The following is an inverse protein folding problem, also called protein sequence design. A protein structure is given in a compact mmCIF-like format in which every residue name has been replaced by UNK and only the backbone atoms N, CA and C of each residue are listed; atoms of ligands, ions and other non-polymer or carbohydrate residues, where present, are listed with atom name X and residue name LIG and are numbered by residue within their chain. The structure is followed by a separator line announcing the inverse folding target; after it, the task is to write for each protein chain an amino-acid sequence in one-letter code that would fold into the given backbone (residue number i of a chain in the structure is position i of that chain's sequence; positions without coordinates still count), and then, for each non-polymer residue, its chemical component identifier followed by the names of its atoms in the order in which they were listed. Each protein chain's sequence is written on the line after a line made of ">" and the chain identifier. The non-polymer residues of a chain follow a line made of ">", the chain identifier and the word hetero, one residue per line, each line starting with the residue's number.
data_IF_089090913448
#
_entry.id   IF_089090913448
#
_cell.length_a   1.000
_cell.length_b   1.000
_cell.length_c   1.000
_cell.angle_alpha   90.00
_cell.angle_beta   90.00
_cell.angle_gamma   90.00
#
_symmetry.space_group_name_H-M   'P 1'
#
loop_
_entity.id
_entity.type
_entity.pdbx_description
1 polymer ?
#
# COMPACT_ATOMS: atom_id res chain seq x y z
N UNK A 1 -19.80 15.97 -14.58
CA UNK A 1 -20.83 15.55 -14.26
C UNK A 1 -21.96 16.46 -13.10
N UNK A 2 -23.35 16.49 -13.60
CA UNK A 2 -24.50 17.65 -13.24
C UNK A 2 -24.39 17.24 -11.74
N UNK A 3 -25.05 18.30 -10.79
CA UNK A 3 -25.11 17.57 -9.59
C UNK A 3 -26.32 16.49 -9.24
N UNK A 4 -27.22 16.65 -9.97
CA UNK A 4 -27.96 15.51 -10.15
C UNK A 4 -27.96 13.91 -10.49
N UNK A 5 -26.66 14.03 -11.42
CA UNK A 5 -25.99 12.63 -11.65
C UNK A 5 -25.29 12.27 -10.12
N UNK A 6 -24.20 13.46 -9.76
CA UNK A 6 -23.59 12.96 -8.40
C UNK A 6 -24.33 12.28 -7.23
N UNK A 7 -25.52 13.06 -7.31
CA UNK A 7 -26.83 12.68 -6.62
C UNK A 7 -27.07 11.10 -6.09
N UNK A 8 -27.60 10.86 -7.61
CA UNK A 8 -28.06 9.68 -7.97
C UNK A 8 -27.02 8.46 -8.22
N UNK A 9 -25.71 8.77 -7.97
CA UNK A 9 -24.28 7.78 -7.85
C UNK A 9 -24.30 7.67 -6.55
N UNK A 10 -24.38 8.07 -5.94
CA UNK A 10 -24.39 8.34 -4.10
C UNK A 10 -25.10 7.53 -3.74
N UNK A 11 -26.62 7.23 -4.39
CA UNK A 11 -27.43 7.05 -3.82
C UNK A 11 -27.50 5.12 -4.35
N UNK A 12 -26.82 4.99 -5.75
CA UNK A 12 -26.47 3.88 -5.99
C UNK A 12 -25.37 2.94 -5.54
N UNK A 13 -24.65 3.17 -4.63
CA UNK A 13 -23.17 2.35 -4.34
C UNK A 13 -23.46 1.50 -3.53
N UNK A 14 -24.08 1.51 -2.67
CA UNK A 14 -24.76 -0.07 -1.89
C UNK A 14 -25.17 -0.97 -3.09
N UNK A 15 -25.92 0.12 -4.36
CA UNK A 15 -26.36 -1.20 -5.25
C UNK A 15 -25.31 -1.38 -6.28
N UNK A 16 -24.45 -1.12 -6.74
CA UNK A 16 -22.87 -1.24 -7.10
C UNK A 16 -22.70 -2.29 -6.71
N UNK A 17 -21.73 -2.41 -5.42
CA UNK A 17 -21.40 -3.11 -4.40
C UNK A 17 -21.80 -4.26 -4.37
N UNK A 18 -23.45 -4.63 -4.49
CA UNK A 18 -23.74 -5.53 -3.84
C UNK A 18 -23.96 -6.68 -5.24
N UNK A 19 -24.39 -5.52 -6.06
CA UNK A 19 -24.39 -6.34 -7.74
C UNK A 19 -22.84 -6.78 -8.37
N UNK A 20 -21.97 -6.27 -8.00
CA UNK A 20 -20.84 -6.75 -8.29
C UNK A 20 -20.37 -8.01 -7.80
N UNK A 21 -20.54 -7.98 -5.93
CA UNK A 21 -20.08 -8.73 -5.19
C UNK A 21 -20.98 -10.10 -5.45
N UNK A 22 -22.22 -10.05 -5.99
CA UNK A 22 -22.98 -10.86 -5.84
C UNK A 22 -22.85 -11.64 -6.90
N UNK A 23 -23.22 -10.97 -8.10
CA UNK A 23 -22.50 -11.46 -9.45
C UNK A 23 -24.18 -12.19 -9.94
N UNK A 24 -25.36 -11.25 -9.64
CA UNK A 24 -26.81 -11.85 -9.99
C UNK A 24 -27.47 -10.98 -9.37
N UNK A 25 -28.34 -10.34 -10.17
CA UNK A 25 -29.43 -10.17 -9.71
C UNK A 25 -29.92 -10.23 -8.84
N UNK A 26 -30.78 -11.42 -9.37
CA UNK A 26 -31.64 -12.17 -7.89
C UNK A 26 -31.06 -12.08 -6.44
N UNK A 27 -29.95 -12.48 -6.42
CA UNK A 27 -28.84 -12.31 -4.87
C UNK A 27 -28.96 -10.85 -4.18
N UNK A 28 -28.38 -9.91 -5.46
CA UNK A 28 -28.31 -9.15 -5.11
C UNK A 28 -30.21 -8.11 -4.33
N UNK A 29 -30.91 -8.91 -5.12
CA UNK A 29 -32.06 -8.34 -4.77
C UNK A 29 -32.43 -8.78 -3.22
N UNK A 30 -32.41 -10.15 -3.25
CA UNK A 30 -32.78 -10.54 -1.90
C UNK A 30 -31.90 -10.12 -0.44
N UNK A 31 -30.57 -9.77 -1.23
CA UNK A 31 -29.75 -9.09 0.16
C UNK A 31 -29.82 -7.38 0.25
N UNK A 32 -30.77 -6.73 -0.94
CA UNK A 32 -30.79 -5.65 -0.56
C UNK A 32 -32.55 -5.11 -0.20
N UNK A 33 -33.62 -6.13 -0.10
CA UNK A 33 -34.74 -6.21 0.25
C UNK A 33 -35.32 -5.40 -0.85
N UNK A 34 -35.21 -5.80 -2.00
CA UNK A 34 -35.62 -5.55 -3.64
C UNK A 34 -35.92 -6.77 -4.14
N UNK A 35 -37.11 -6.07 -5.00
CA UNK A 35 -37.28 -6.95 -6.32
C UNK A 35 -35.67 -7.15 -7.37
N UNK A 36 -36.03 -8.28 -8.04
CA UNK A 36 -34.88 -8.45 -8.94
C UNK A 36 -35.34 -8.03 -10.45
N UNK A 37 -36.61 -7.13 -10.74
CA UNK A 37 -36.60 -6.08 -11.84
C UNK A 37 -36.55 -4.67 -11.38
N UNK A 38 -36.58 -4.16 -9.87
CA UNK A 38 -36.11 -2.87 -9.11
C UNK A 38 -34.67 -2.93 -9.54
N UNK A 39 -33.90 -4.01 -8.96
CA UNK A 39 -32.94 -3.84 -8.85
C UNK A 39 -31.82 -3.87 -10.46
N UNK A 40 -32.75 -4.66 -11.77
CA UNK A 40 -31.98 -4.31 -12.95
C UNK A 40 -32.61 -3.09 -13.41
N UNK A 41 -33.84 -2.43 -13.46
CA UNK A 41 -34.07 -1.51 -13.39
C UNK A 41 -33.33 0.35 -12.96
N UNK A 42 -33.10 0.00 -11.36
CA UNK A 42 -31.91 0.84 -11.26
C UNK A 42 -30.28 0.75 -11.93
N UNK A 43 -30.16 -0.45 -11.97
CA UNK A 43 -28.11 -0.33 -13.25
C UNK A 43 -28.96 -0.18 -14.44
N UNK A 44 -29.95 -0.37 -15.16
CA UNK A 44 -29.87 0.09 -16.42
C UNK A 44 -30.13 1.80 -16.16
N UNK A 45 -30.57 2.44 -15.32
CA UNK A 45 -31.03 3.79 -15.18
C UNK A 45 -29.18 4.29 -15.18
N UNK A 46 -28.15 3.65 -13.87
CA UNK A 46 -27.27 4.40 -13.88
C UNK A 46 -26.27 4.26 -14.90
N UNK A 47 -26.31 2.85 -15.75
CA UNK A 47 -25.90 2.97 -17.10
C UNK A 47 -26.32 3.75 -18.03
N UNK A 48 -27.25 3.95 -18.27
CA UNK A 48 -28.30 5.22 -18.88
C UNK A 48 -27.46 6.63 -18.61
N UNK A 49 -27.23 6.68 -17.33
CA UNK A 49 -26.80 8.36 -16.74
C UNK A 49 -25.04 8.35 -16.80
N UNK A 50 -24.19 7.29 -17.17
CA UNK A 50 -23.20 7.43 -17.11
C UNK A 50 -22.84 6.86 -18.89
N UNK A 51 -23.32 6.36 -19.25
CA UNK A 51 -23.10 6.57 -20.84
C UNK A 51 -22.61 4.70 -21.28
N UNK A 52 -22.22 4.03 -20.05
CA UNK A 52 -21.85 2.61 -20.30
C UNK A 52 -22.01 1.75 -19.66
N UNK A 53 -22.18 0.65 -20.19
CA UNK A 53 -22.82 -0.56 -19.75
C UNK A 53 -22.05 -1.21 -18.76
N UNK A 54 -22.06 -1.47 -17.28
CA UNK A 54 -21.66 -1.92 -16.10
C UNK A 54 -21.61 -2.81 -16.13
N UNK A 55 -22.39 -3.74 -16.03
CA UNK A 55 -22.85 -5.35 -16.10
C UNK A 55 -23.42 -6.06 -17.15
N UNK A 56 -22.31 -7.16 -18.02
CA UNK A 56 -23.25 -7.81 -18.93
C UNK A 56 -24.10 -9.17 -18.51
N UNK A 57 -25.02 -9.71 -18.92
CA UNK A 57 -25.97 -10.50 -18.31
C UNK A 57 -25.08 -12.05 -19.49
N UNK A 58 -24.93 -12.53 -18.28
CA UNK A 58 -24.45 -14.38 -18.65
C UNK A 58 -25.61 -15.47 -18.59
N UNK A 59 -25.00 -16.37 -19.00
CA UNK A 59 -25.83 -17.89 -18.98
C UNK A 59 -26.16 -17.99 -17.45
N UNK A 60 -25.42 -17.72 -16.77
CA UNK A 60 -25.30 -17.83 -15.00
C UNK A 60 -25.23 -16.56 -14.36
N UNK A 61 -26.22 -15.80 -14.29
CA UNK A 61 -25.94 -14.29 -13.78
C UNK A 61 -25.47 -12.74 -14.43
N UNK A 62 -24.68 -12.43 -13.82
CA UNK A 62 -23.99 -11.06 -14.44
C UNK A 62 -22.46 -10.68 -14.28
N UNK A 63 -22.08 -10.69 -15.19
CA UNK A 63 -20.40 -10.17 -15.23
C UNK A 63 -19.83 -8.45 -15.30
N UNK A 64 -19.28 -7.75 -14.31
CA UNK A 64 -18.88 -6.60 -14.61
C UNK A 64 -18.17 -6.37 -15.71
N UNK A 65 -18.26 -5.14 -16.46
CA UNK A 65 -17.61 -5.38 -17.29
C UNK A 65 -16.04 -4.25 -16.90
N UNK A 66 -15.00 -3.66 -17.65
CA UNK A 66 -14.49 -3.31 -17.76
C UNK A 66 -14.54 -1.54 -16.53
N UNK A 67 -15.59 -1.10 -17.07
CA UNK A 67 -16.34 0.27 -16.06
C UNK A 67 -16.94 -0.44 -14.79
N UNK A 68 -18.06 -1.36 -15.17
CA UNK A 68 -18.50 -1.98 -13.83
C UNK A 68 -17.31 -2.54 -12.87
N UNK A 69 -16.32 -3.01 -12.81
CA UNK A 69 -15.50 -3.45 -12.17
C UNK A 69 -14.39 -1.98 -11.61
N UNK A 70 -14.34 -1.38 -12.09
CA UNK A 70 -13.59 0.09 -11.64
C UNK A 70 -14.69 1.04 -10.71
N UNK A 71 -15.55 0.79 -11.11
CA UNK A 71 -16.60 1.59 -10.71
C UNK A 71 -16.95 0.67 -9.45
N UNK A 72 -17.23 -0.83 -8.98
CA UNK A 72 -17.16 -1.33 -8.02
C UNK A 72 -16.21 -1.73 -7.15
N UNK A 73 -14.91 -1.61 -7.66
CA UNK A 73 -13.64 -1.54 -6.51
C UNK A 73 -13.94 -0.32 -5.66
N UNK A 74 -13.56 1.12 -6.46
CA UNK A 74 -14.10 2.34 -5.90
C UNK A 74 -15.07 2.59 -4.65
N UNK A 75 -16.14 1.67 -5.40
CA UNK A 75 -17.40 1.88 -4.41
C UNK A 75 -17.07 0.91 -3.47
N UNK A 76 -16.89 -0.14 -3.20
CA UNK A 76 -16.52 -0.98 -2.25
C UNK A 76 -15.64 -0.14 -0.78
N UNK A 77 -14.26 0.87 -1.62
CA UNK A 77 -13.29 1.18 -1.05
C UNK A 77 -14.23 2.33 -0.06
N UNK A 78 -14.91 3.27 -0.80
CA UNK A 78 -15.68 4.10 -0.31
C UNK A 78 -16.60 3.71 0.95
N UNK A 79 -16.78 2.99 0.75
CA UNK A 79 -18.24 2.01 1.54
C UNK A 79 -17.67 1.56 2.67
N UNK A 80 -16.64 0.74 2.70
CA UNK A 80 -15.47 0.60 3.65
C UNK A 80 -15.24 1.76 4.59
N UNK A 81 -14.83 2.61 3.79
CA UNK A 81 -14.21 3.91 4.94
C UNK A 81 -15.56 4.49 5.52
N UNK A 82 -16.62 4.45 4.91
CA UNK A 82 -18.07 5.08 5.32
C UNK A 82 -18.11 4.24 6.40
N UNK A 83 -18.17 3.09 6.22
CA UNK A 83 -18.83 2.67 7.73
C UNK A 83 -18.06 1.87 8.91
N UNK A 84 -16.86 1.79 8.28
CA UNK A 84 -15.37 2.27 9.54
C UNK A 84 -15.45 3.61 10.57
N UNK A 85 -15.92 4.57 9.59
CA UNK A 85 -16.50 6.05 9.89
C UNK A 85 -17.41 5.95 10.99
N UNK A 86 -18.34 5.14 10.50
CA UNK A 86 -19.41 5.07 11.35
C UNK A 86 -19.39 4.09 12.43
N UNK A 87 -18.73 3.17 12.66
CA UNK A 87 -18.19 2.63 13.73
C UNK A 87 -17.59 3.14 14.86
N UNK A 88 -16.70 4.15 14.64
CA UNK A 88 -15.90 4.65 15.32
C UNK A 88 -16.93 5.92 16.01
N UNK A 89 -17.92 6.56 15.05
CA UNK A 89 -18.46 7.43 15.87
C UNK A 89 -19.73 6.84 16.69
N UNK A 90 -20.29 5.32 16.23
CA UNK A 90 -21.20 5.06 17.43
C UNK A 90 -20.61 4.47 18.40
N UNK A 91 -19.44 4.40 18.72
CA UNK A 91 -18.12 3.97 19.86
C UNK A 91 -18.25 2.57 20.74
N UNK A 92 -18.34 1.70 19.23
CA UNK A 92 -18.65 -0.03 19.51
C UNK A 92 -18.03 -0.02 20.86
N UNK A 93 -16.65 0.24 21.12
CA UNK A 93 -15.87 -0.05 21.71
C UNK A 93 -15.55 -0.10 23.09
N UNK A 94 -15.48 -0.29 23.86
CA UNK A 94 -14.95 0.43 25.58
C UNK A 94 -13.26 0.58 25.03
N UNK A 95 -12.67 0.18 24.37
CA UNK A 95 -11.09 0.29 24.32
C UNK A 95 -10.84 1.40 23.42
N UNK A 96 -9.94 2.19 23.71
CA UNK A 96 -9.35 3.19 22.76
C UNK A 96 -8.47 2.79 21.46
N UNK A 97 -8.94 2.94 20.24
CA UNK A 97 -8.63 2.60 19.13
C UNK A 97 -7.26 3.00 18.82
N UNK A 98 -6.75 2.55 18.24
CA UNK A 98 -5.58 3.47 16.92
C UNK A 98 -5.46 3.03 16.33
N UNK A 99 -5.67 4.10 15.16
CA UNK A 99 -5.65 3.46 13.84
C UNK A 99 -4.15 4.54 13.38
N UNK A 100 -3.54 3.29 12.54
CA UNK A 100 -2.70 3.52 11.75
C UNK A 100 -2.72 3.29 10.51
N UNK A 101 -1.93 4.69 9.54
CA UNK A 101 -2.10 4.76 8.02
C UNK A 101 -0.64 4.80 7.93
N UNK A 102 -0.55 3.34 6.93
CA UNK A 102 0.90 3.33 6.38
C UNK A 102 0.87 2.85 4.71
N UNK A 103 2.19 2.52 4.40
CA UNK A 103 2.07 1.78 3.03
C UNK A 103 2.16 0.09 3.15
N UNK A 104 2.14 -0.18 2.46
CA UNK A 104 1.97 -1.70 2.70
C UNK A 104 3.36 -2.27 2.93
N UNK A 105 4.28 -1.97 2.47
CA UNK A 105 5.89 -2.56 2.59
C UNK A 105 6.26 -2.69 3.80
N UNK A 106 5.96 -1.07 4.08
CA UNK A 106 5.85 -0.97 5.72
C UNK A 106 5.21 -1.93 6.85
N UNK A 107 3.89 -1.80 6.60
CA UNK A 107 2.86 -2.39 7.26
C UNK A 107 3.14 -4.17 7.36
N UNK A 108 3.72 -4.73 6.22
CA UNK A 108 3.67 -5.87 6.03
C UNK A 108 5.08 -6.67 6.45
N UNK A 109 6.22 -6.03 6.49
CA UNK A 109 7.80 -6.14 6.74
C UNK A 109 8.84 -5.46 7.90
N UNK A 110 7.99 -4.67 8.53
CA UNK A 110 8.16 -3.93 9.47
C UNK A 110 7.38 -3.63 10.47
N UNK A 111 6.34 -3.36 10.30
CA UNK A 111 5.19 -2.73 11.30
C UNK A 111 4.49 -4.45 12.04
N UNK A 112 4.16 -5.21 11.50
CA UNK A 112 3.41 -6.28 11.66
C UNK A 112 4.23 -7.46 12.35
N UNK A 113 5.97 -7.50 12.28
CA UNK A 113 6.16 -8.13 12.95
C UNK A 113 6.49 -8.28 14.28
N UNK A 114 6.45 -6.58 14.70
CA UNK A 114 6.50 -6.23 16.34
C UNK A 114 5.37 -5.93 16.44
N UNK A 115 4.39 -5.87 15.97
CA UNK A 115 2.82 -5.05 16.42
C UNK A 115 2.34 -5.93 17.83
N UNK A 116 2.94 -7.34 18.20
CA UNK A 116 2.54 -7.94 18.88
C UNK A 116 3.42 -7.48 20.00
N UNK A 117 4.54 -7.26 20.26
CA UNK A 117 4.85 -6.44 21.61
C UNK A 117 4.35 -5.00 21.75
N UNK A 118 3.70 -4.12 21.25
CA UNK A 118 3.13 -3.18 21.29
C UNK A 118 1.46 -3.94 21.84
N UNK A 119 1.08 -4.73 21.30
CA UNK A 119 -0.30 -5.14 22.20
C UNK A 119 0.01 -5.81 23.49
N UNK A 120 0.95 -6.33 23.90
CA UNK A 120 1.35 -6.98 24.92
C UNK A 120 1.12 -6.11 25.65
N UNK A 121 2.52 -4.99 25.76
CA UNK A 121 2.19 -4.12 26.60
C UNK A 121 1.47 -2.31 26.66
N UNK A 122 0.40 -3.02 25.85
CA UNK A 122 -0.56 -1.88 26.17
C UNK A 122 -2.06 -2.41 25.38
N UNK A 123 -2.33 -3.51 26.35
CA UNK A 123 -3.77 -4.37 26.18
C UNK A 123 -4.94 -3.83 26.02
N UNK A 124 -5.39 -2.77 26.15
CA UNK A 124 -6.41 -1.20 26.29
C UNK A 124 -6.46 -0.98 25.02
N UNK A 125 -5.82 -0.91 24.30
CA UNK A 125 -5.90 -0.13 22.73
C UNK A 125 -5.27 -1.24 21.97
N UNK A 126 -6.54 -1.00 20.99
CA UNK A 126 -6.88 -1.55 19.97
C UNK A 126 -6.25 -1.34 18.94
N UNK A 127 -5.68 -1.95 17.89
CA UNK A 127 -4.79 -1.38 16.83
C UNK A 127 -5.43 -1.58 15.48
N UNK A 128 -5.96 -0.99 14.59
CA UNK A 128 -6.54 -0.85 13.26
C UNK A 128 -5.40 -0.18 12.58
N UNK A 129 -4.72 -1.43 11.42
CA UNK A 129 -3.87 -0.64 10.17
C UNK A 129 -5.10 -0.26 9.07
N UNK A 130 -4.82 0.64 8.57
CA UNK A 130 -5.06 1.28 7.60
C UNK A 130 -3.69 1.35 6.34
N UNK A 131 -4.09 0.65 5.22
CA UNK A 131 -3.17 0.88 4.15
C UNK A 131 -3.38 1.15 2.76
N UNK A 132 -2.15 2.37 2.41
CA UNK A 132 -2.72 3.01 1.19
C UNK A 132 -1.68 2.73 0.65
N UNK A 133 -1.98 2.62 -0.92
CA UNK A 133 -0.50 2.76 -1.91
C UNK A 133 -0.67 4.64 -2.14
N UNK A 134 0.12 5.14 -1.34
CA UNK A 134 0.49 6.53 -1.30
C UNK A 134 0.54 7.46 -2.88
N UNK A 135 -0.17 7.94 -3.20
CA UNK A 135 0.09 8.82 -4.09
C UNK A 135 0.70 10.05 -3.37
N UNK A 136 2.04 10.75 -3.98
CA UNK A 136 2.50 11.86 -3.99
C UNK A 136 2.10 12.97 -3.84
N UNK A 137 0.87 12.69 -4.01
CA UNK A 137 0.43 14.19 -4.28
C UNK A 137 -1.01 14.15 -3.23
N UNK A 138 -1.55 12.83 -3.03
CA UNK A 138 -2.52 13.28 -2.09
C UNK A 138 -2.12 13.99 -0.74
N UNK A 139 -2.34 14.99 -0.92
CA UNK A 139 -2.67 16.35 0.19
C UNK A 139 -3.47 15.12 1.40
N UNK A 140 -2.19 14.47 2.23
CA UNK A 140 -3.17 14.35 3.30
C UNK A 140 -3.95 15.18 4.06
N UNK A 141 -4.83 15.33 4.01
CA UNK A 141 -5.80 16.59 5.14
C UNK A 141 -5.90 15.57 6.22
N UNK A 142 -4.78 15.39 7.16
CA UNK A 142 -4.81 15.14 8.83
C UNK A 142 -5.79 15.98 9.34
N UNK A 143 -6.59 17.08 9.23
CA UNK A 143 -7.68 17.83 9.67
C UNK A 143 -8.69 17.04 9.39
N UNK A 144 -9.08 16.06 8.47
CA UNK A 144 -9.89 15.30 8.14
C UNK A 144 -10.14 13.79 7.45
N UNK A 145 -8.70 13.13 8.86
CA UNK A 145 -8.38 11.91 8.22
C UNK A 145 -8.72 10.83 9.17
N UNK A 146 -9.01 9.51 8.76
CA UNK A 146 -9.85 8.86 9.73
C UNK A 146 -8.60 7.95 10.27
N UNK A 147 -7.36 8.92 10.82
CA UNK A 147 -5.93 7.86 11.28
C UNK A 147 -5.57 8.67 11.97
N UNK A 148 -5.33 8.27 13.19
CA UNK A 148 -4.34 9.06 14.49
C UNK A 148 -3.06 9.50 14.14
N UNK A 149 -2.77 8.45 13.43
CA UNK A 149 -1.00 8.20 13.06
C UNK A 149 -1.10 7.84 11.98
N UNK A 150 -0.03 8.77 11.21
CA UNK A 150 0.45 7.87 9.32
C UNK A 150 2.06 7.54 9.42
N UNK A 151 2.14 6.81 8.98
CA UNK A 151 3.70 6.24 8.46
C UNK A 151 4.03 6.00 7.41
N UNK A 152 4.36 6.84 6.37
CA UNK A 152 4.60 7.01 5.06
C UNK A 152 5.79 7.45 4.24
N UNK A 153 6.03 6.47 3.26
CA UNK A 153 7.97 7.28 2.95
C UNK A 153 6.52 8.39 1.65
N UNK A 154 8.33 9.23 1.44
CA UNK A 154 8.46 10.10 0.55
C UNK A 154 9.38 11.32 1.51
N UNK A 155 9.10 12.23 1.00
CA UNK A 155 10.25 13.78 1.90
C UNK A 155 9.02 13.87 2.82
N UNK A 156 9.96 14.96 3.37
CA UNK A 156 9.44 15.33 4.90
C UNK A 156 8.47 16.13 4.93
N UNK A 157 7.37 16.02 5.42
CA UNK A 157 6.05 16.98 5.20
C UNK A 157 6.28 18.23 5.69
N UNK A 158 6.07 19.24 4.68
CA UNK A 158 6.18 20.19 4.96
C UNK A 158 5.11 21.36 5.20
N UNK A 159 4.31 20.55 6.61
CA UNK A 159 2.85 21.40 7.34
C UNK A 159 3.34 21.94 8.35
N UNK A 160 2.35 23.09 8.92
CA UNK A 160 2.70 23.63 10.08
C UNK A 160 1.38 23.06 11.01
N UNK A 161 0.35 22.22 10.85
CA UNK A 161 -0.51 21.46 11.82
C UNK A 161 -0.47 20.37 12.35
N UNK A 162 0.88 19.69 11.73
CA UNK A 162 1.26 18.25 12.22
C UNK A 162 2.73 18.19 13.10
N UNK A 163 3.11 17.40 14.06
CA UNK A 163 4.46 17.04 14.28
C UNK A 163 4.97 15.71 13.58
N UNK A 164 6.15 15.91 12.91
CA UNK A 164 6.44 14.94 11.62
C UNK A 164 8.26 14.39 12.77
N UNK A 165 8.11 13.24 12.72
CA UNK A 165 9.43 12.92 12.84
C UNK A 165 9.79 11.88 12.14
N UNK A 166 10.88 11.73 11.20
CA UNK A 166 11.70 10.90 10.50
C UNK A 166 12.21 9.74 11.21
N UNK A 167 11.35 7.84 10.78
CA UNK A 167 11.17 7.00 11.67
C UNK A 167 13.27 6.55 10.82
N UNK A 168 12.94 6.51 10.01
CA UNK A 168 13.87 5.86 8.94
C UNK A 168 14.40 6.99 7.78
N UNK A 169 15.78 7.03 7.36
CA UNK A 169 16.06 7.26 6.13
C UNK A 169 15.74 6.56 5.31
N UNK A 170 15.90 7.06 3.75
CA UNK A 170 16.34 6.05 2.68
C UNK A 170 17.71 5.49 2.26
N UNK A 171 17.80 4.14 2.18
CA UNK A 171 19.34 3.26 2.30
C UNK A 171 18.42 2.12 0.82
N UNK A 172 19.01 2.09 -0.07
CA UNK A 172 18.87 1.47 -1.13
C UNK A 172 20.25 0.17 -1.16
N UNK A 173 19.79 -0.68 -1.19
CA UNK A 173 20.76 -1.90 -1.85
C UNK A 173 20.24 -2.75 -2.28
N UNK A 174 21.16 -3.52 -3.65
CA UNK A 174 20.67 -4.45 -4.41
C UNK A 174 20.76 -6.00 -3.44
N UNK A 175 19.80 -6.61 -3.99
CA UNK A 175 19.51 -7.79 -2.61
C UNK A 175 19.27 -9.06 -3.64
N UNK A 176 19.61 -10.04 -3.34
CA UNK A 176 19.17 -11.90 -3.66
C UNK A 176 18.87 -12.48 -2.83
N UNK A 177 18.22 -13.89 -3.14
CA UNK A 177 18.57 -14.88 -2.20
C UNK A 177 19.81 -15.62 -2.06
N UNK A 178 20.62 -15.97 -1.46
CA UNK A 178 21.31 -17.14 -1.20
C UNK A 178 21.69 -18.37 -2.48
N UNK A 179 20.51 -18.74 -2.91
CA UNK A 179 20.16 -19.94 -3.95
C UNK A 179 20.49 -19.13 -5.24
N UNK A 180 20.11 -17.64 -5.59
CA UNK A 180 20.37 -17.40 -6.74
C UNK A 180 21.32 -16.64 -6.65
N UNK A 181 22.29 -16.36 -5.92
CA UNK A 181 23.64 -16.23 -5.75
C UNK A 181 24.72 -16.91 -6.03
N UNK A 182 24.52 -18.13 -5.58
CA UNK A 182 24.97 -19.72 -5.77
C UNK A 182 24.93 -19.94 -7.33
N UNK A 183 23.78 -19.79 -8.09
CA UNK A 183 23.39 -20.25 -9.47
C UNK A 183 23.72 -19.09 -10.21
N UNK A 184 24.15 -17.91 -10.48
CA UNK A 184 23.75 -16.67 -11.05
C UNK A 184 24.73 -15.77 -11.13
N UNK A 185 25.51 -15.86 -9.82
CA UNK A 185 26.94 -15.17 -9.21
C UNK A 185 27.88 -15.41 -10.00
N UNK A 186 29.33 -15.20 -8.85
CA UNK A 186 29.26 -14.25 -8.00
C UNK A 186 29.07 -12.84 -9.05
N UNK A 187 28.17 -11.74 -8.27
CA UNK A 187 28.12 -10.31 -8.64
C UNK A 187 29.35 -9.15 -7.98
N UNK A 188 30.47 -9.36 -7.99
CA UNK A 188 31.23 -8.34 -7.41
C UNK A 188 31.31 -6.88 -8.02
N UNK A 189 30.71 -6.57 -8.91
CA UNK A 189 31.19 -5.27 -9.39
C UNK A 189 29.24 -4.85 -10.15
N UNK A 190 29.54 -3.55 -9.76
CA UNK A 190 28.02 -2.95 -10.46
C UNK A 190 27.47 -3.74 -11.91
N UNK A 191 28.59 -3.90 -12.86
CA UNK A 191 28.37 -4.05 -14.27
C UNK A 191 27.56 -5.68 -14.06
N UNK A 192 28.07 -6.60 -13.83
CA UNK A 192 27.78 -8.01 -13.50
C UNK A 192 26.10 -7.71 -13.96
N UNK A 193 25.43 -7.21 -12.59
CA UNK A 193 24.41 -6.74 -12.63
C UNK A 193 23.68 -6.14 -13.63
N UNK A 194 23.99 -6.12 -14.84
CA UNK A 194 23.76 -5.17 -16.17
C UNK A 194 22.82 -6.64 -16.86
N UNK A 195 23.25 -7.44 -16.56
CA UNK A 195 22.87 -8.92 -17.62
C UNK A 195 21.92 -10.17 -16.48
N UNK A 196 21.77 -9.63 -15.26
CA UNK A 196 21.46 -10.23 -14.39
C UNK A 196 19.64 -9.86 -14.87
N UNK A 197 18.85 -10.81 -13.98
CA UNK A 197 17.58 -10.93 -14.05
C UNK A 197 17.55 -9.95 -13.00
N UNK A 198 16.76 -8.69 -13.21
CA UNK A 198 16.21 -7.68 -12.32
C UNK A 198 14.71 -7.65 -12.39
N UNK A 199 14.49 -7.81 -10.82
CA UNK A 199 13.23 -7.13 -10.70
C UNK A 199 12.79 -6.14 -10.41
N UNK A 200 12.14 -5.58 -10.78
CA UNK A 200 11.35 -3.92 -10.97
C UNK A 200 10.31 -3.80 -10.20
N UNK A 201 10.57 -2.71 -9.15
CA UNK A 201 9.21 -2.15 -8.16
C UNK A 201 8.50 -0.81 -9.35
N UNK A 202 7.50 -1.23 -9.90
CA UNK A 202 6.65 -0.15 -10.57
C UNK A 202 5.71 0.29 -9.85
N UNK A 203 5.54 1.77 -10.34
CA UNK A 203 4.55 2.31 -9.20
C UNK A 203 3.76 3.35 -10.36
N UNK A 204 2.78 4.46 -10.19
CA UNK A 204 2.59 5.92 -10.59
C UNK A 204 3.67 6.51 -10.13
N UNK A 205 4.21 7.70 -11.20
CA UNK A 205 4.85 8.62 -11.02
C UNK A 205 6.47 8.56 -10.37
N UNK A 206 6.78 7.55 -10.70
CA UNK A 206 8.25 7.15 -10.37
C UNK A 206 8.22 7.41 -8.73
N UNK A 207 7.89 6.93 -7.70
CA UNK A 207 8.04 7.19 -6.39
C UNK A 207 9.37 6.28 -5.69
N UNK A 208 9.42 5.42 -6.63
CA UNK A 208 10.87 4.48 -6.12
C UNK A 208 11.66 4.83 -6.69
N UNK A 209 12.64 4.42 -6.04
CA UNK A 209 14.10 4.57 -6.95
C UNK A 209 14.45 2.91 -8.04
N UNK A 210 14.53 3.78 -9.02
CA UNK A 210 14.38 2.63 -10.37
C UNK A 210 16.04 2.11 -9.93
N UNK A 211 16.10 1.48 -11.27
CA UNK A 211 17.39 0.25 -11.19
C UNK A 211 18.31 1.68 -11.98
N UNK A 212 17.44 1.99 -13.63
CA UNK A 212 18.11 3.41 -13.51
C UNK A 212 18.61 4.41 -13.13
N UNK A 213 18.53 4.50 -11.62
CA UNK A 213 18.77 5.54 -11.01
C UNK A 213 19.93 4.86 -10.07
N UNK A 214 19.73 3.72 -9.61
CA UNK A 214 20.82 2.92 -8.80
C UNK A 214 22.18 3.06 -9.72
N UNK A 215 22.08 2.13 -10.70
CA UNK A 215 23.08 2.32 -11.53
C UNK A 215 23.63 3.68 -11.93
N UNK A 216 23.11 4.97 -12.23
CA UNK A 216 23.44 6.36 -11.83
C UNK A 216 24.13 6.65 -11.20
N UNK A 217 23.61 6.18 -9.80
CA UNK A 217 24.33 6.72 -8.41
C UNK A 217 25.64 5.63 -7.99
N UNK A 218 25.65 4.99 -8.65
CA UNK A 218 26.87 3.84 -8.52
C UNK A 218 27.70 3.91 -9.21
N UNK A 219 27.41 4.46 -10.39
CA UNK A 219 28.58 4.79 -11.80
C UNK A 219 28.03 5.12 -12.84
N UNK A 220 28.34 6.52 -13.07
CA UNK A 220 28.00 6.87 -14.16
C UNK A 220 28.47 7.30 -15.49
N UNK A 221 29.93 6.09 -15.37
CA UNK A 221 29.73 5.38 -16.77
C UNK A 221 28.70 4.07 -17.68
N UNK A 222 28.27 3.27 -16.67
CA UNK A 222 26.93 2.30 -16.66
C UNK A 222 26.00 3.22 -18.11
N UNK A 223 26.29 2.80 -19.00
CA UNK A 223 25.05 3.28 -20.16
C UNK A 223 23.72 2.84 -19.96
N UNK A 224 22.84 3.67 -19.78
CA UNK A 224 21.53 2.76 -20.13
C UNK A 224 20.88 2.25 -20.66
N UNK A 225 21.65 2.61 -22.30
CA UNK A 225 21.45 1.75 -22.84
C UNK A 225 21.82 0.11 -23.38
N UNK A 226 22.61 -0.17 -22.30
CA UNK A 226 23.23 -1.36 -21.93
C UNK A 226 22.17 -2.31 -20.99
N UNK A 227 21.09 -1.45 -20.32
CA UNK A 227 20.48 -2.19 -19.04
C UNK A 227 19.17 -2.47 -19.76
N UNK A 228 18.64 -4.17 -19.60
CA UNK A 228 17.55 -4.73 -20.31
C UNK A 228 16.51 -4.42 -19.50
N UNK A 229 15.58 -3.63 -19.89
CA UNK A 229 14.18 -3.14 -19.56
C UNK A 229 13.59 -4.72 -19.02
N UNK A 230 14.68 -6.19 -19.61
CA UNK A 230 13.63 -7.22 -19.43
C UNK A 230 13.76 -7.78 -18.01
N UNK A 231 12.40 -7.70 -17.23
CA UNK A 231 11.81 -8.24 -15.85
C UNK A 231 10.73 -8.64 -15.69
N UNK A 232 10.34 -8.69 -14.43
CA UNK A 232 9.37 -9.21 -14.07
C UNK A 232 9.22 -7.91 -13.21
N UNK A 233 7.62 -6.92 -13.31
CA UNK A 233 7.39 -5.59 -12.71
C UNK A 233 6.21 -6.16 -11.93
N UNK A 234 6.83 -5.65 -10.37
CA UNK A 234 5.53 -5.79 -9.36
C UNK A 234 4.76 -4.31 -9.03
N UNK A 235 3.55 -4.24 -8.71
CA UNK A 235 3.26 -3.20 -7.96
C UNK A 235 3.44 -2.80 -7.04
N UNK A 236 3.80 -3.72 -6.14
CA UNK A 236 4.04 -3.71 -4.19
C UNK A 236 4.63 -4.48 -4.00
N UNK A 237 5.81 -3.60 -3.28
CA UNK A 237 6.88 -4.15 -2.44
C UNK A 237 6.85 -5.53 -1.62
N UNK A 238 5.50 -6.02 -1.15
CA UNK A 238 6.12 -7.44 -0.47
C UNK A 238 5.99 -8.77 -1.50
N UNK A 239 5.33 -8.37 -2.92
CA UNK A 239 5.33 -9.16 -3.76
C UNK A 239 6.88 -9.44 -4.80
N UNK A 240 7.32 -8.15 -4.54
CA UNK A 240 8.43 -8.04 -5.26
C UNK A 240 9.47 -8.92 -4.02
N UNK A 241 9.84 -8.55 -2.92
CA UNK A 241 9.98 -8.98 -1.81
C UNK A 241 10.23 -10.75 -2.11
N UNK A 242 9.23 -11.21 -2.27
CA UNK A 242 8.51 -12.65 -2.30
C UNK A 242 9.16 -13.55 -3.86
N UNK A 243 9.34 -12.77 -4.81
CA UNK A 243 10.00 -13.01 -6.41
C UNK A 243 11.48 -13.07 -5.71
N UNK A 244 12.31 -12.01 -4.82
CA UNK A 244 13.46 -12.55 -4.56
C UNK A 244 13.40 -13.92 -3.58
N UNK A 245 12.86 -13.99 -2.76
CA UNK A 245 12.53 -15.56 -1.80
C UNK A 245 12.41 -16.81 -2.65
N UNK A 246 11.67 -16.68 -4.07
CA UNK A 246 11.61 -17.73 -4.59
C UNK A 246 12.63 -17.71 -6.13
N UNK A 247 13.99 -17.04 -5.59
CA UNK A 247 15.19 -17.15 -6.42
C UNK A 247 15.09 -16.56 -7.90
N UNK A 248 13.83 -15.57 -7.98
CA UNK A 248 13.59 -15.03 -9.40
C UNK A 248 14.34 -14.19 -9.84
N UNK A 249 15.56 -13.65 -9.15
CA UNK A 249 16.16 -12.59 -9.29
C UNK A 249 16.70 -11.68 -8.74
N UNK A 250 17.62 -10.83 -8.97
CA UNK A 250 18.03 -9.48 -8.27
C UNK A 250 16.81 -8.20 -8.30
N UNK A 251 17.04 -7.52 -6.77
CA UNK A 251 15.85 -6.61 -6.53
C UNK A 251 16.77 -5.78 -5.62
N UNK A 252 16.51 -4.39 -5.86
CA UNK A 252 16.55 -3.21 -5.10
C UNK A 252 15.92 -3.38 -3.68
N UNK A 253 16.51 -3.38 -2.24
CA UNK A 253 15.99 -4.15 -1.01
C UNK A 253 16.13 -2.10 -0.74
N UNK A 254 15.02 -1.99 0.53
CA UNK A 254 14.86 -0.70 0.83
C UNK A 254 15.01 -1.13 2.66
N UNK A 255 16.17 -0.78 3.36
CA UNK A 255 16.18 -0.52 4.71
C UNK A 255 15.17 0.46 5.26
N UNK A 256 14.64 0.33 6.46
CA UNK A 256 14.80 -1.53 7.08
C UNK A 256 14.06 -2.50 6.82
N UNK A 257 13.22 -2.86 5.88
CA UNK A 257 11.91 -3.16 5.27
C UNK A 257 12.99 -4.75 4.95
N UNK A 258 13.91 -5.05 4.92
CA UNK A 258 14.91 -6.05 4.39
C UNK A 258 16.30 -6.68 5.76
N UNK A 259 16.04 -5.99 6.66
CA UNK A 259 16.84 -6.15 7.56
C UNK A 259 16.41 -7.74 8.35
N UNK A 260 14.89 -7.63 8.53
CA UNK A 260 14.81 -8.84 9.47
C UNK A 260 15.29 -10.19 8.26
N UNK A 261 15.02 -10.04 6.95
CA UNK A 261 15.47 -11.25 5.86
C UNK A 261 17.28 -11.04 5.97
N UNK A 262 17.56 -10.11 5.91
CA UNK A 262 19.46 -10.38 5.78
C UNK A 262 19.68 -10.64 6.96
N UNK A 263 18.82 -10.09 8.48
CA UNK A 263 19.51 -11.27 9.72
C UNK A 263 19.26 -12.68 9.61
N UNK A 264 18.28 -13.43 8.84
CA UNK A 264 18.06 -14.61 9.12
C UNK A 264 18.87 -15.31 7.66
N UNK A 265 19.71 -14.49 6.86
CA UNK A 265 20.30 -15.01 5.89
C UNK A 265 19.17 -15.34 4.74
N UNK A 266 17.69 -14.75 4.56
CA UNK A 266 17.06 -15.40 3.47
C UNK A 266 17.15 -14.66 2.29
N UNK A 267 17.93 -13.38 2.52
CA UNK A 267 18.72 -12.63 1.44
C UNK A 267 19.83 -12.00 1.48
N UNK A 268 20.50 -11.70 0.28
CA UNK A 268 22.18 -11.32 1.03
C UNK A 268 21.94 -9.97 0.15
N UNK A 269 22.84 -9.10 0.30
CA UNK A 269 23.02 -7.72 0.40
C UNK A 269 24.08 -7.83 -0.84
N UNK A 270 23.89 -7.56 -2.12
CA UNK A 270 25.15 -7.18 -3.13
C UNK A 270 26.39 -6.53 -3.08
N UNK A 271 25.63 -5.41 -2.57
CA UNK A 271 26.67 -4.08 -2.29
C UNK A 271 26.24 -3.51 -1.03
N UNK A 272 27.56 -3.59 -0.14
CA UNK A 272 27.35 -3.02 1.63
C UNK A 272 27.22 -1.20 1.27
N UNK A 273 27.31 -0.43 0.07
CA UNK A 273 27.40 0.71 0.20
C UNK A 273 26.08 1.39 -0.44
N UNK A 274 24.74 1.61 0.93
CA UNK A 274 24.03 1.92 0.68
C UNK A 274 23.91 2.88 0.04
N UNK A 275 23.01 3.23 -1.52
CA UNK A 275 22.52 4.62 -1.83
C UNK A 275 21.26 5.46 -0.94
N UNK A 276 21.95 6.48 -0.68
CA UNK A 276 20.77 7.02 0.43
C UNK A 276 19.94 8.76 -0.22
N UNK A 277 19.08 8.68 0.37
CA UNK A 277 18.94 9.91 -0.17
C UNK A 277 17.93 11.08 0.71
N UNK A 278 17.37 11.65 0.77
CA UNK A 278 16.02 12.82 1.53
C UNK A 278 15.01 12.30 1.70
N UNK A 279 14.54 11.23 1.01
CA UNK A 279 13.41 10.23 1.26
C UNK A 279 13.22 9.70 2.59
N UNK A 280 12.55 8.80 3.08
CA UNK A 280 12.48 8.05 4.17
C UNK A 280 10.90 7.68 4.68
N UNK A 281 10.92 7.13 5.71
CA UNK A 281 9.39 6.70 6.38
C UNK A 281 9.50 7.97 7.54
N UNK A 282 8.31 8.70 7.31
CA UNK A 282 8.35 9.73 8.25
C UNK A 282 6.72 9.23 8.87
N UNK A 283 6.94 9.43 10.13
CA UNK A 283 5.87 9.41 11.27
C UNK A 283 5.24 10.88 11.46
N UNK A 284 3.81 10.81 11.21
CA UNK A 284 3.10 12.16 11.34
C UNK A 284 2.28 12.13 12.24
N UNK A 285 2.06 12.70 13.04
CA UNK A 285 0.47 12.95 14.09
C UNK A 285 -0.20 14.23 14.42
N UNK A 286 -1.22 14.73 14.12
CA UNK A 286 -1.90 15.59 14.66
C UNK A 286 -1.09 16.33 16.27
N UNK A 287 -1.00 17.77 16.39
CA UNK A 287 -0.82 18.65 17.25
C UNK A 287 -0.66 18.06 19.13
N UNK A 288 -2.02 18.31 18.79
CA UNK A 288 -3.00 17.34 19.96
C UNK A 288 -3.17 16.32 19.99
N UNK A 289 -2.52 15.15 20.63
CA UNK A 289 -2.66 13.91 20.80
C UNK A 289 -3.02 13.22 22.26
N UNK A 290 -3.92 12.37 21.90
CA UNK A 290 -4.45 11.58 23.02
C UNK A 290 -3.72 10.34 23.43
N UNK A 291 -3.65 9.73 24.71
CA UNK A 291 -2.51 9.16 25.30
C UNK A 291 -2.27 8.13 24.79
N UNK A 292 -2.89 7.32 24.11
CA UNK A 292 -2.81 6.19 23.47
C UNK A 292 -1.48 6.50 22.14
N UNK A 293 -1.73 7.77 21.05
CA UNK A 293 -1.10 8.10 20.35
C UNK A 293 0.42 8.35 20.62
N UNK A 294 0.74 8.87 22.19
CA UNK A 294 1.59 9.18 22.97
C UNK A 294 2.35 7.66 23.17
N UNK A 295 1.81 6.88 23.64
CA UNK A 295 2.16 5.12 23.93
C UNK A 295 2.77 4.64 22.49
N UNK A 296 2.09 4.86 21.48
CA UNK A 296 2.58 4.24 20.34
C UNK A 296 4.11 5.05 19.92
N UNK A 297 3.91 5.99 19.97
CA UNK A 297 5.24 7.15 19.38
C UNK A 297 6.30 6.56 20.30
N UNK A 298 6.13 6.97 21.59
CA UNK A 298 6.90 5.99 21.94
C UNK A 298 7.63 4.56 22.08
N UNK A 299 7.06 3.93 21.98
CA UNK A 299 6.91 2.44 21.20
C UNK A 299 7.60 2.20 20.29
N UNK A 300 7.47 2.81 19.02
CA UNK A 300 7.94 3.03 17.74
C UNK A 300 8.97 3.70 17.78
N UNK A 301 9.62 4.68 18.01
CA UNK A 301 10.85 5.07 18.56
C UNK A 301 11.74 4.38 18.83
N UNK A 302 11.53 3.64 19.90
CA UNK A 302 12.41 2.71 20.66
C UNK A 302 12.69 1.37 19.69
N UNK A 303 11.49 1.14 19.01
CA UNK A 303 11.78 0.06 18.03
C UNK A 303 12.94 0.24 17.05
N UNK A 304 12.81 1.50 16.87
CA UNK A 304 13.33 1.99 15.56
C UNK A 304 14.94 2.18 15.39
N UNK A 305 15.36 2.54 16.95
CA UNK A 305 16.50 2.62 17.19
C UNK A 305 17.21 1.05 17.35
N UNK A 306 16.50 0.03 17.61
CA UNK A 306 16.81 -1.34 17.81
C UNK A 306 17.43 -1.69 16.35
N UNK A 307 16.99 -0.97 15.85
CA UNK A 307 17.29 -1.74 14.33
C UNK A 307 18.25 -0.82 13.44
N UNK A 308 19.12 0.21 14.24
CA UNK A 308 20.05 0.92 13.83
C UNK A 308 21.30 0.22 14.48
N UNK A 309 21.27 -0.35 15.29
CA UNK A 309 22.77 -1.13 15.48
C UNK A 309 22.72 -2.60 14.46
#
# INVERSE_FOLDING_TARGET
>A
MTPNQADYLLRSLRLIETVGRCGSFSTAALELGMTQPAVSQQVAQLEKLLGVVLFERRHRGVSATRYGQMLHTTTTDVLTQLYGTMEIIHGSSSRETLTILTDYGFAAKWLLPRLSDFEEKHPDIDVSLLTTQARRDAKIDHRNTLHDVSILFGEKPQTHDISTICLFQEEIVPICSAVYLKVAGPFNHPHDLLEAKLLHLSGPDHQWFTWADWFQAVDASCSLKSYSKNGLFFGNYPLLLQAVLQNQGIALGWRPLIDDLVKTDQVIVLNNKPIKSRRGYFLSTPLNKKRHIDSFIQWILAQSKMNQV
#
